data_IF_161503866287
#
_entry.id   IF_161503866287
#
_cell.length_a   1.000
_cell.length_b   1.000
_cell.length_c   1.000
_cell.angle_alpha   90.00
_cell.angle_beta   90.00
_cell.angle_gamma   90.00
#
_symmetry.space_group_name_H-M   'P 1'
#
loop_
_entity.id
_entity.type
_entity.pdbx_description
1 polymer ?
#
# COMPACT_ATOMS: atom_id res chain seq x y z
N UNK A 1 -10.67 -18.25 -0.16
CA UNK A 1 -9.62 -19.10 0.47
C UNK A 1 -8.44 -17.90 1.35
N UNK A 2 -9.22 -18.41 2.89
CA UNK A 2 -8.49 -17.88 4.12
C UNK A 2 -6.56 -18.53 3.91
N UNK A 3 -5.78 -17.50 3.82
CA UNK A 3 -4.76 -18.39 3.74
C UNK A 3 -3.62 -17.45 2.73
N UNK A 4 -3.91 -15.82 1.93
CA UNK A 4 -2.91 -15.11 1.38
C UNK A 4 -2.65 -13.81 2.24
N UNK A 5 -1.64 -13.67 1.98
CA UNK A 5 -1.62 -12.00 2.39
C UNK A 5 -0.84 -11.42 0.85
N UNK A 6 -0.97 -10.78 0.64
CA UNK A 6 -0.58 -9.86 -0.56
C UNK A 6 0.99 -9.33 -0.42
N UNK A 7 1.50 -9.55 0.83
CA UNK A 7 2.60 -8.81 0.77
C UNK A 7 3.60 -9.72 1.75
N UNK A 8 4.11 -10.52 2.31
CA UNK A 8 5.47 -11.15 2.86
C UNK A 8 6.23 -10.55 3.02
N UNK A 9 6.49 -9.54 3.82
CA UNK A 9 7.03 -8.15 4.45
C UNK A 9 8.42 -8.86 4.66
N UNK A 10 10.09 -8.58 3.87
CA UNK A 10 10.79 -8.59 4.01
C UNK A 10 11.46 -8.99 5.95
N UNK A 11 11.27 -7.98 6.35
CA UNK A 11 11.94 -7.94 7.94
C UNK A 11 11.12 -8.92 8.49
N UNK A 12 10.43 -9.48 8.38
CA UNK A 12 9.69 -10.80 8.81
C UNK A 12 8.81 -11.65 8.40
N UNK A 13 9.52 -12.31 7.12
CA UNK A 13 9.14 -13.14 6.40
C UNK A 13 9.99 -14.61 6.51
N UNK A 14 9.56 -15.70 5.94
CA UNK A 14 9.94 -17.07 6.24
C UNK A 14 9.57 -17.54 5.20
N UNK A 15 10.10 -18.61 4.44
CA UNK A 15 9.77 -19.37 3.12
C UNK A 15 10.27 -21.01 3.24
N UNK A 16 9.80 -21.55 2.89
CA UNK A 16 10.30 -22.90 2.67
C UNK A 16 10.93 -23.10 1.25
N UNK A 17 12.21 -23.86 1.87
CA UNK A 17 13.32 -23.69 0.66
C UNK A 17 12.69 -24.04 -0.38
N UNK A 18 12.04 -25.56 -0.23
CA UNK A 18 11.54 -26.00 -2.01
C UNK A 18 10.53 -25.00 -2.39
N UNK A 19 9.71 -24.42 -1.60
CA UNK A 19 8.66 -23.20 -2.34
C UNK A 19 9.48 -22.26 -3.36
N UNK A 20 10.81 -21.82 -2.59
CA UNK A 20 11.37 -20.29 -3.28
C UNK A 20 12.19 -21.19 -4.13
N UNK A 21 12.81 -22.60 -4.31
CA UNK A 21 13.63 -23.34 -5.31
C UNK A 21 12.88 -23.11 -6.39
N UNK A 22 11.17 -23.47 -6.16
CA UNK A 22 10.22 -23.66 -7.29
C UNK A 22 10.30 -22.17 -8.47
N UNK A 23 10.57 -21.33 -7.54
CA UNK A 23 10.05 -19.56 -8.48
C UNK A 23 11.40 -18.57 -8.44
N UNK A 24 12.88 -19.60 -8.09
CA UNK A 24 13.84 -18.50 -7.71
C UNK A 24 14.03 -17.94 -9.38
N UNK A 25 13.60 -18.72 -10.71
CA UNK A 25 14.27 -18.73 -11.81
C UNK A 25 13.42 -17.46 -12.12
N UNK A 26 11.77 -17.59 -11.92
CA UNK A 26 10.93 -16.59 -12.16
C UNK A 26 11.20 -15.33 -11.66
N UNK A 27 11.37 -15.22 -10.27
CA UNK A 27 11.70 -14.45 -9.50
C UNK A 27 13.13 -13.55 -9.82
N UNK A 28 14.14 -13.92 -10.55
CA UNK A 28 15.30 -13.29 -10.98
C UNK A 28 15.31 -12.84 -12.16
N UNK A 29 14.49 -13.48 -13.03
CA UNK A 29 14.41 -12.98 -14.45
C UNK A 29 13.44 -12.23 -14.72
N UNK A 30 12.99 -11.72 -13.91
CA UNK A 30 11.24 -10.63 -14.18
C UNK A 30 11.86 -9.65 -14.88
N UNK A 31 10.88 -9.34 -15.51
CA UNK A 31 10.51 -8.03 -16.77
C UNK A 31 9.52 -7.14 -16.05
N UNK A 32 9.78 -6.31 -16.18
CA UNK A 32 8.59 -5.18 -15.87
C UNK A 32 8.94 -3.71 -17.47
N UNK A 33 8.20 -3.51 -17.93
CA UNK A 33 8.22 -2.79 -19.15
C UNK A 33 9.51 -3.33 -20.11
N UNK A 34 9.86 -4.53 -20.25
CA UNK A 34 11.26 -4.67 -20.74
C UNK A 34 12.15 -4.49 -20.02
N UNK A 35 12.45 -4.05 -18.96
CA UNK A 35 13.68 -4.16 -18.08
C UNK A 35 13.87 -4.81 -16.83
N UNK A 36 14.85 -5.47 -16.22
CA UNK A 36 14.92 -6.02 -14.82
C UNK A 36 14.40 -5.18 -14.02
N UNK A 37 13.74 -5.89 -12.87
CA UNK A 37 12.30 -5.78 -12.18
C UNK A 37 13.06 -5.94 -10.22
N UNK A 38 14.10 -4.81 -10.19
CA UNK A 38 15.06 -4.47 -9.02
C UNK A 38 14.32 -3.68 -7.72
N UNK A 39 13.03 -3.27 -7.84
CA UNK A 39 12.51 -2.99 -6.75
C UNK A 39 11.44 -3.61 -6.23
N UNK A 40 11.12 -3.92 -4.86
CA UNK A 40 9.68 -4.22 -4.66
C UNK A 40 9.82 -5.98 -4.44
N UNK A 41 10.53 -6.62 -4.05
CA UNK A 41 11.20 -8.06 -4.36
C UNK A 41 9.73 -9.07 -3.51
N UNK A 42 9.63 -8.34 -2.44
CA UNK A 42 8.60 -8.56 -1.09
C UNK A 42 7.72 -9.12 -1.97
N UNK A 43 6.46 -8.18 -2.18
CA UNK A 43 5.59 -8.70 -3.11
C UNK A 43 5.49 -9.05 -4.25
N UNK A 44 6.68 -8.83 -5.32
CA UNK A 44 6.79 -9.67 -6.22
C UNK A 44 6.66 -11.24 -6.05
N UNK A 45 7.69 -11.43 -5.30
CA UNK A 45 7.35 -13.40 -4.64
C UNK A 45 6.40 -13.73 -4.02
N UNK A 46 5.64 -13.03 -3.45
CA UNK A 46 4.40 -12.69 -3.06
C UNK A 46 3.43 -13.53 -4.08
N UNK A 47 3.49 -12.77 -4.84
CA UNK A 47 2.35 -12.88 -6.20
C UNK A 47 2.36 -14.01 -6.53
N UNK A 48 4.14 -14.58 -7.15
CA UNK A 48 4.59 -15.73 -7.84
C UNK A 48 4.05 -16.91 -6.90
N UNK A 49 3.93 -16.87 -5.56
CA UNK A 49 3.78 -18.10 -4.99
C UNK A 49 2.63 -18.25 -4.49
N UNK A 50 1.41 -16.69 -4.90
CA UNK A 50 0.18 -16.95 -4.50
C UNK A 50 -0.39 -17.50 -5.85
N UNK A 51 0.31 -17.06 -7.24
CA UNK A 51 0.02 -17.53 -8.45
C UNK A 51 -0.01 -18.85 -9.10
N UNK A 52 1.41 -19.48 -7.97
CA UNK A 52 1.86 -21.02 -8.18
C UNK A 52 0.84 -21.76 -7.11
N UNK A 53 -0.68 -21.41 -6.82
CA UNK A 53 -1.12 -22.04 -5.67
C UNK A 53 -0.60 -22.50 -4.53
N UNK A 54 0.37 -22.05 -4.21
CA UNK A 54 0.60 -21.80 -2.77
C UNK A 54 0.05 -20.72 -1.75
N UNK A 55 0.43 -21.26 -0.17
CA UNK A 55 0.06 -20.08 0.67
C UNK A 55 0.41 -19.29 1.04
N UNK A 56 0.05 -18.23 1.84
CA UNK A 56 1.17 -17.12 2.47
C UNK A 56 -0.08 -16.61 3.32
N UNK A 57 0.82 -16.79 4.73
CA UNK A 57 -0.09 -16.92 5.93
C UNK A 57 -0.08 -15.42 7.41
N UNK A 58 -0.10 -14.98 7.22
CA UNK A 58 0.44 -13.72 8.91
C UNK A 58 -0.23 -14.54 9.92
N UNK A 59 1.20 -14.28 10.49
CA UNK A 59 1.58 -14.97 12.04
C UNK A 59 1.54 -13.81 13.02
N UNK A 60 0.52 -14.04 13.81
CA UNK A 60 0.51 -12.33 14.65
C UNK A 60 1.74 -12.32 16.05
N UNK A 61 2.08 -13.46 16.01
CA UNK A 61 3.50 -13.56 17.01
C UNK A 61 4.48 -13.57 16.29
N UNK A 62 4.87 -13.83 15.18
CA UNK A 62 5.97 -13.23 14.37
C UNK A 62 6.41 -11.88 14.16
N UNK A 63 7.28 -11.71 15.50
CA UNK A 63 7.40 -9.76 15.46
C UNK A 63 8.70 -9.58 15.33
N UNK A 64 9.22 -8.50 14.09
CA UNK A 64 10.50 -7.72 14.00
C UNK A 64 10.25 -6.59 14.07
N UNK A 65 11.60 -6.07 14.94
CA UNK A 65 11.53 -4.30 15.10
C UNK A 65 12.67 -3.76 13.77
N UNK A 66 12.18 -3.07 13.18
CA UNK A 66 13.11 -2.26 11.92
C UNK A 66 13.36 -1.24 12.40
N UNK A 67 14.57 -0.56 11.85
CA UNK A 67 14.86 0.59 11.80
C UNK A 67 14.26 1.76 10.73
N UNK A 68 13.33 2.48 11.05
CA UNK A 68 12.57 3.12 10.30
C UNK A 68 13.38 5.01 9.93
N UNK A 69 12.94 5.37 8.78
CA UNK A 69 13.66 6.90 8.77
C UNK A 69 13.42 7.61 9.69
N UNK A 70 14.31 8.68 10.05
CA UNK A 70 14.47 9.84 11.05
C UNK A 70 14.12 11.05 10.68
N UNK A 71 14.43 10.76 9.30
CA UNK A 71 14.32 11.99 8.34
C UNK A 71 13.40 12.12 7.09
N UNK A 72 13.13 13.56 7.10
CA UNK A 72 12.08 13.63 5.51
C UNK A 72 12.53 13.12 4.28
N UNK A 73 13.88 13.22 3.94
CA UNK A 73 14.55 13.13 2.63
C UNK A 73 14.26 11.43 2.62
N UNK A 74 15.33 10.78 3.41
CA UNK A 74 15.07 8.96 3.28
C UNK A 74 13.56 8.41 3.31
N UNK A 75 12.65 9.02 4.04
CA UNK A 75 11.60 8.65 4.05
C UNK A 75 11.08 9.03 3.08
N UNK A 76 11.09 9.88 2.22
CA UNK A 76 10.37 10.49 1.09
C UNK A 76 11.00 9.15 -0.10
N UNK A 77 12.20 9.07 -0.37
CA UNK A 77 12.77 7.99 -1.17
C UNK A 77 12.46 6.54 -0.88
N UNK A 78 11.88 5.55 0.16
CA UNK A 78 11.28 4.85 0.73
C UNK A 78 10.14 4.72 0.18
N UNK A 79 9.50 5.76 0.49
CA UNK A 79 7.56 6.45 0.24
C UNK A 79 7.80 5.49 -1.92
N UNK A 80 8.69 5.98 -2.16
CA UNK A 80 8.64 6.32 -3.39
C UNK A 80 8.97 5.06 -4.15
N UNK A 81 9.81 4.64 -3.40
CA UNK A 81 10.02 2.62 -4.19
C UNK A 81 8.78 1.54 -3.67
N UNK A 82 8.39 2.11 -2.60
CA UNK A 82 7.09 1.59 -1.89
C UNK A 82 5.98 1.50 -3.19
N UNK A 83 5.55 3.06 -3.38
CA UNK A 83 4.51 3.29 -4.50
C UNK A 83 4.77 2.79 -5.65
N UNK A 84 5.96 2.70 -5.96
CA UNK A 84 6.19 1.98 -7.82
C UNK A 84 5.99 1.27 -7.52
N UNK A 85 6.84 0.49 -7.26
CA UNK A 85 6.23 -1.24 -6.60
C UNK A 85 5.04 -1.72 -6.23
N UNK A 86 3.91 -0.91 -5.41
CA UNK A 86 2.87 -1.21 -4.90
C UNK A 86 1.82 -0.88 -6.42
N UNK A 87 2.40 0.19 -7.65
CA UNK A 87 1.25 0.31 -8.90
C UNK A 87 1.68 -1.26 -9.58
N UNK A 88 2.94 -1.46 -9.85
CA UNK A 88 3.45 -2.38 -10.69
C UNK A 88 2.84 -3.68 -10.54
N UNK A 89 3.11 -4.02 -9.63
CA UNK A 89 2.67 -5.43 -8.34
C UNK A 89 1.11 -5.31 -8.60
N UNK A 90 0.37 -4.75 -7.96
CA UNK A 90 -0.72 -4.82 -8.71
C UNK A 90 -1.47 -4.96 -9.76
N UNK A 91 -0.85 -4.56 -10.58
CA UNK A 91 -1.04 -4.37 -12.24
C UNK A 91 -0.64 -6.23 -12.68
N UNK A 92 0.28 -6.49 -12.32
CA UNK A 92 0.61 -7.95 -12.01
C UNK A 92 -0.59 -8.84 -11.71
N UNK A 93 -0.67 -8.23 -10.45
CA UNK A 93 -1.94 -9.91 -8.88
C UNK A 93 -3.25 -8.90 -10.06
N UNK A 94 -3.77 -8.14 -10.69
CA UNK A 94 -4.77 -7.93 -11.51
C UNK A 94 -5.52 -9.22 -11.68
N UNK A 95 -4.50 -10.42 -12.78
CA UNK A 95 -5.59 -11.43 -12.71
C UNK A 95 -5.76 -12.83 -11.86
N UNK A 96 -5.22 -12.45 -10.76
CA UNK A 96 -4.97 -13.16 -9.55
C UNK A 96 -5.95 -12.46 -8.29
N UNK A 97 -5.93 -11.37 -8.45
CA UNK A 97 -7.03 -10.71 -7.53
C UNK A 97 -8.76 -11.86 -7.48
N UNK A 98 -9.25 -12.38 -8.77
CA UNK A 98 -10.13 -12.47 -8.50
C UNK A 98 -10.15 -14.44 -7.89
N UNK A 99 -8.92 -14.62 -7.78
CA UNK A 99 -8.96 -16.29 -7.22
C UNK A 99 -8.39 -16.36 -6.20
N UNK A 100 -8.05 -15.13 -5.36
CA UNK A 100 -8.08 -14.88 -3.93
C UNK A 100 -9.48 -14.33 -3.28
N UNK A 101 -9.19 -14.99 -2.05
CA UNK A 101 -10.77 -14.53 -1.28
C UNK A 101 -11.12 -13.12 -1.01
N UNK A 102 -12.40 -13.11 -1.04
CA UNK A 102 -13.06 -11.84 -1.46
C UNK A 102 -13.08 -10.56 -0.58
N UNK A 103 -12.68 -10.83 0.94
CA UNK A 103 -11.86 -9.73 1.46
C UNK A 103 -10.71 -9.01 1.21
N UNK A 104 -9.41 -9.71 0.64
CA UNK A 104 -8.47 -9.32 0.17
C UNK A 104 -8.70 -8.84 -0.81
N UNK A 105 -9.53 -9.41 -2.02
CA UNK A 105 -9.81 -8.36 -2.93
C UNK A 105 -10.43 -6.83 -2.62
N UNK A 106 -11.05 -6.90 -1.91
CA UNK A 106 -11.84 -6.09 -1.46
C UNK A 106 -10.96 -4.63 -1.15
N UNK A 107 -9.72 -5.31 0.13
CA UNK A 107 -8.70 -5.22 0.50
C UNK A 107 -8.03 -4.18 0.04
N UNK A 108 -7.41 -5.02 -1.46
CA UNK A 108 -6.18 -4.19 -2.40
C UNK A 108 -7.27 -3.47 -3.46
N UNK A 109 -8.54 -3.38 -3.95
CA UNK A 109 -8.72 -2.80 -4.85
C UNK A 109 -9.45 -0.84 -3.43
N UNK A 110 -9.61 -1.22 -2.39
CA UNK A 110 -9.82 -0.43 -1.03
C UNK A 110 -8.48 0.57 -1.37
N UNK A 111 -7.28 -0.19 -0.87
CA UNK A 111 -5.61 0.64 -0.60
C UNK A 111 -5.71 1.16 -2.08
N UNK A 112 -5.91 0.70 -3.60
CA UNK A 112 -5.92 1.56 -4.50
C UNK A 112 -6.66 2.39 -4.54
N UNK A 113 -8.04 2.62 -4.82
CA UNK A 113 -9.03 3.79 -4.96
C UNK A 113 -9.23 4.33 -3.88
N UNK A 114 -8.83 4.03 -2.64
CA UNK A 114 -8.46 5.35 -1.78
C UNK A 114 -7.82 6.50 -1.70
N UNK A 115 -6.36 6.96 -2.41
CA UNK A 115 -5.81 7.40 -2.59
C UNK A 115 -6.51 8.15 -3.96
N UNK A 116 -6.91 7.18 -5.01
CA UNK A 116 -7.03 8.39 -6.03
C UNK A 116 -8.72 8.81 -5.28
N UNK A 117 -9.59 8.51 -4.81
CA UNK A 117 -10.86 9.15 -4.22
C UNK A 117 -10.40 10.42 -3.50
N UNK A 118 -9.20 10.37 -2.69
CA UNK A 118 -8.59 11.75 -2.09
C UNK A 118 -7.99 12.33 -2.75
N UNK A 119 -7.52 12.33 -4.03
CA UNK A 119 -6.68 12.87 -4.47
C UNK A 119 -8.39 13.67 -5.52
N UNK A 120 -8.99 12.97 -5.75
CA UNK A 120 -10.38 13.91 -6.36
C UNK A 120 -10.69 14.35 -5.54
N UNK A 121 -10.97 14.16 -4.44
CA UNK A 121 -11.84 15.29 -2.99
C UNK A 121 -11.16 16.66 -2.64
N UNK A 122 -9.52 16.33 -2.69
CA UNK A 122 -8.23 17.53 -2.83
C UNK A 122 -9.02 18.20 -3.92
N UNK A 123 -8.48 17.87 -5.13
CA UNK A 123 -8.33 18.57 -6.27
C UNK A 123 -9.71 19.59 -6.32
N UNK A 124 -11.18 18.89 -6.32
CA UNK A 124 -12.53 18.97 -5.85
C UNK A 124 -12.55 20.65 -4.84
N UNK A 125 -11.66 20.07 -3.92
CA UNK A 125 -12.08 21.61 -2.87
C UNK A 125 -11.24 22.70 -3.42
N UNK A 126 -9.85 22.13 -4.08
CA UNK A 126 -9.02 23.35 -4.44
C UNK A 126 -9.74 23.93 -5.77
N UNK A 127 -10.45 23.52 -6.72
CA UNK A 127 -11.01 23.78 -7.82
C UNK A 127 -12.52 24.86 -7.71
N UNK A 128 -13.02 24.25 -6.08
CA UNK A 128 -14.31 25.15 -5.53
C UNK A 128 -13.31 26.18 -4.50
N UNK A 129 -12.40 26.82 -4.39
CA UNK A 129 -12.19 27.57 -3.60
C UNK A 129 -11.67 28.35 -4.52
N UNK A 130 -10.87 27.95 -5.50
CA UNK A 130 -9.83 29.07 -6.74
C UNK A 130 -11.45 29.38 -7.90
N UNK A 131 -12.92 28.64 -8.14
CA UNK A 131 -13.60 29.54 -9.17
C UNK A 131 -14.87 30.19 -8.32
N UNK A 132 -15.14 29.84 -7.12
CA UNK A 132 -15.86 30.34 -5.95
C UNK A 132 -15.29 31.56 -4.49
N UNK A 133 -14.39 31.24 -4.62
CA UNK A 133 -13.81 31.97 -3.26
C UNK A 133 -14.29 31.28 -1.86
N UNK A 134 -15.02 30.58 -1.96
CA UNK A 134 -15.33 29.76 -0.91
C UNK A 134 -14.71 28.69 -0.30
N UNK A 135 -14.32 28.35 1.34
CA UNK A 135 -13.97 27.28 1.78
C UNK A 135 -14.50 26.17 1.01
N UNK A 136 -14.18 24.84 0.80
CA UNK A 136 -14.53 23.58 0.33
C UNK A 136 -14.82 22.70 1.70
N UNK A 137 -15.84 23.50 2.99
CA UNK A 137 -16.04 22.21 3.76
C UNK A 137 -16.92 20.72 3.89
N UNK A 138 -17.35 20.66 2.47
CA UNK A 138 -17.72 19.38 2.44
C UNK A 138 -16.34 18.40 2.56
N UNK A 139 -15.59 18.65 1.09
CA UNK A 139 -14.40 17.53 1.53
C UNK A 139 -13.70 17.69 2.46
N UNK A 140 -13.31 18.97 3.24
CA UNK A 140 -12.42 19.31 4.48
C UNK A 140 -13.47 18.02 5.85
N UNK A 141 -14.67 18.11 6.04
CA UNK A 141 -15.10 17.52 6.87
C UNK A 141 -15.17 16.07 6.49
N UNK A 142 -15.57 15.60 5.18
CA UNK A 142 -15.67 13.98 4.78
C UNK A 142 -14.33 13.57 4.88
N UNK A 143 -12.62 14.27 4.40
CA UNK A 143 -11.69 13.40 5.10
C UNK A 143 -11.18 13.62 6.76
N UNK A 144 -11.97 14.45 7.44
CA UNK A 144 -12.06 14.64 8.57
C UNK A 144 -12.15 13.56 9.63
N UNK A 145 -13.26 13.82 9.10
CA UNK A 145 -14.59 12.42 9.74
C UNK A 145 -14.43 11.06 9.06
N UNK A 146 -13.66 10.20 8.49
CA UNK A 146 -13.16 9.44 7.73
C UNK A 146 -11.64 8.84 8.58
N UNK A 147 -10.86 9.91 8.53
CA UNK A 147 -9.72 10.12 9.35
C UNK A 147 -10.08 9.29 10.97
N UNK A 148 -11.01 10.33 11.03
CA UNK A 148 -11.00 10.34 12.64
C UNK A 148 -11.54 9.15 13.07
N UNK A 149 -12.79 8.48 12.25
CA UNK A 149 -13.02 6.99 12.05
C UNK A 149 -12.63 5.95 11.44
N UNK A 150 -11.55 5.95 10.64
CA UNK A 150 -10.46 4.80 10.76
C UNK A 150 -9.51 4.70 11.84
N UNK A 151 -9.11 5.79 12.85
CA UNK A 151 -8.26 6.01 13.66
C UNK A 151 -8.90 5.72 14.82
N UNK A 152 -9.53 6.14 14.87
CA UNK A 152 -10.95 5.66 16.12
C UNK A 152 -10.77 4.18 15.99
N UNK A 153 -11.24 3.34 14.99
CA UNK A 153 -11.70 1.89 14.82
C UNK A 153 -9.95 1.07 14.93
N UNK A 154 -9.00 1.68 14.71
CA UNK A 154 -7.72 0.94 14.66
C UNK A 154 -7.17 1.57 16.16
N UNK A 155 -7.45 2.24 16.89
CA UNK A 155 -7.27 2.42 18.25
C UNK A 155 -7.97 1.47 19.14
N UNK A 156 -9.01 1.24 18.82
CA UNK A 156 -10.05 0.30 19.34
C UNK A 156 -9.97 -0.82 19.03
N UNK A 157 -9.74 -1.44 18.29
CA UNK A 157 -9.01 -2.89 17.82
C UNK A 157 -7.86 -3.10 18.46
N UNK A 158 -6.99 -2.25 17.93
CA UNK A 158 -5.73 -2.71 18.55
C UNK A 158 -5.44 -2.47 20.13
N UNK A 159 -6.26 -1.61 20.77
CA UNK A 159 -6.37 -1.94 22.13
C UNK A 159 -5.61 -0.61 22.58
N UNK A 160 -4.98 0.70 21.79
CA UNK A 160 -3.81 1.01 21.78
C UNK A 160 -4.14 2.49 21.28
N UNK A 161 -3.88 3.77 22.18
CA UNK A 161 -4.68 4.99 21.70
C UNK A 161 -3.59 5.45 21.29
N UNK A 162 -2.03 5.13 21.14
CA UNK A 162 -1.36 5.78 19.82
C UNK A 162 -1.75 5.71 18.32
N UNK A 163 -3.14 4.80 17.77
CA UNK A 163 -3.31 5.00 16.81
C UNK A 163 -4.49 6.23 16.50
N UNK A 164 -4.57 6.82 17.58
CA UNK A 164 -5.11 8.03 17.20
C UNK A 164 -4.25 9.13 16.43
N UNK A 165 -2.53 9.23 17.09
CA UNK A 165 -2.00 9.75 16.51
C UNK A 165 -1.74 9.78 14.69
N UNK A 166 -2.46 8.70 14.42
CA UNK A 166 -2.48 9.03 12.42
C UNK A 166 -3.18 9.61 12.23
N UNK A 167 -4.01 10.17 13.01
CA UNK A 167 -5.03 11.61 12.29
C UNK A 167 -4.14 12.63 11.86
N UNK A 168 -2.84 12.72 12.43
CA UNK A 168 -1.67 14.07 11.72
C UNK A 168 -1.31 12.94 10.83
N UNK A 169 -0.82 11.88 10.19
CA UNK A 169 -0.10 11.09 9.32
C UNK A 169 -1.37 11.28 8.12
N UNK A 170 -2.79 11.73 8.07
CA UNK A 170 -3.50 11.93 7.34
C UNK A 170 -3.13 13.96 6.16
N UNK A 171 -2.16 14.74 6.87
CA UNK A 171 -1.93 15.48 6.47
C UNK A 171 -0.72 15.26 5.66
N UNK A 172 0.29 14.09 5.66
CA UNK A 172 1.45 13.87 5.22
C UNK A 172 0.88 12.97 4.05
N UNK A 173 -0.31 12.39 4.35
CA UNK A 173 -0.30 11.40 2.76
C UNK A 173 -1.18 13.31 1.85
N UNK A 174 -1.76 14.30 2.96
CA UNK A 174 -2.20 15.52 1.37
C UNK A 174 -1.41 15.41 1.03
N UNK A 175 -0.21 16.29 1.36
CA UNK A 175 0.59 17.23 1.42
C UNK A 175 1.88 16.49 0.58
N UNK A 176 2.08 15.29 0.79
CA UNK A 176 4.06 14.60 0.82
C UNK A 176 3.33 13.70 -0.18
N UNK A 177 2.29 11.98 0.39
CA UNK A 177 2.60 11.04 -0.53
C UNK A 177 1.88 11.35 -1.71
N UNK A 178 0.57 12.13 -1.81
CA UNK A 178 -0.19 12.31 -2.54
C UNK A 178 0.79 12.49 -4.08
N UNK A 179 1.27 13.71 -3.93
CA UNK A 179 1.89 14.12 -5.49
C UNK A 179 3.13 13.24 -5.69
N UNK A 180 3.57 12.45 -3.98
CA UNK A 180 4.52 11.36 -4.74
C UNK A 180 4.06 10.20 -5.25
N UNK A 181 3.05 9.72 -4.58
CA UNK A 181 2.52 8.50 -5.73
C UNK A 181 2.01 9.39 -6.77
N UNK A 182 1.26 10.57 -7.51
CA UNK A 182 1.49 10.78 -8.79
C UNK A 182 2.57 10.44 -9.40
N UNK A 183 3.89 11.09 -8.93
CA UNK A 183 5.09 11.48 -9.34
C UNK A 183 5.59 10.20 -9.71
N UNK A 184 5.50 8.82 -8.56
CA UNK A 184 5.92 7.13 -9.07
C UNK A 184 4.83 6.60 -9.88
N UNK A 185 3.69 7.06 -10.26
CA UNK A 185 3.13 6.25 -11.58
C UNK A 185 3.35 7.21 -12.82
N UNK A 186 3.72 8.20 -12.55
CA UNK A 186 4.10 8.69 -14.02
C UNK A 186 5.50 8.61 -14.41
N UNK A 187 6.56 7.78 -13.53
CA UNK A 187 7.70 7.82 -13.47
C UNK A 187 8.20 6.10 -13.24
N UNK A 188 6.77 5.05 -13.57
CA UNK A 188 6.70 3.82 -13.20
C UNK A 188 7.79 3.24 -14.27
#
# INVERSE_FOLDING_TARGET
RFGAVMCCCGPCAMYRRSALVLLLDQYETQLFRGKPSDFGEDRHLTILMLKAGLRTEYVPDAIAATIVPDRLGPYLRQQLRWARSTFRDTLLALRLLPSLDRYLTLDVVGQNLGPLLLALSVLAGLAQLALTGTVPWSPVLMIASMTIIRCSVAAFRARQLRFLGFSLHTFINVFLLLPLKAYALCTL
#
